data_IF_944152778516
#
_entry.id   IF_944152778516
#
_cell.length_a   1.000
_cell.length_b   1.000
_cell.length_c   1.000
_cell.angle_alpha   90.00
_cell.angle_beta   90.00
_cell.angle_gamma   90.00
#
_symmetry.space_group_name_H-M   'P 1'
#
loop_
_entity.id
_entity.type
_entity.pdbx_description
1 polymer ?
#
# COMPACT_ATOMS: atom_id res chain seq x y z
N UNK A 1 -32.74 -4.65 -27.58
CA UNK A 1 -31.67 -3.44 -27.14
C UNK A 1 -31.52 -3.09 -25.99
N UNK A 2 -32.18 -3.89 -24.85
CA UNK A 2 -31.99 -3.43 -23.19
C UNK A 2 -30.76 -4.09 -22.34
N UNK A 3 -30.57 -5.23 -23.24
CA UNK A 3 -29.83 -6.08 -22.07
C UNK A 3 -28.41 -5.68 -21.90
N UNK A 4 -28.04 -5.71 -23.24
CA UNK A 4 -26.75 -5.55 -23.75
C UNK A 4 -25.77 -4.34 -22.99
N UNK A 5 -26.85 -2.63 -23.10
CA UNK A 5 -26.20 -2.21 -22.10
C UNK A 5 -26.32 -1.72 -20.71
N UNK A 6 -27.65 -2.71 -19.83
CA UNK A 6 -27.60 -2.89 -18.95
C UNK A 6 -26.55 -3.79 -18.39
N UNK A 7 -25.96 -5.02 -19.19
CA UNK A 7 -24.98 -5.52 -18.71
C UNK A 7 -23.74 -5.15 -18.98
N UNK A 8 -23.47 -4.47 -19.58
CA UNK A 8 -21.96 -3.53 -19.54
C UNK A 8 -22.03 -2.36 -18.34
N UNK A 9 -22.93 -1.92 -18.83
CA UNK A 9 -22.92 -1.01 -17.08
C UNK A 9 -22.73 -1.80 -15.84
N UNK A 10 -23.46 -2.93 -15.58
CA UNK A 10 -23.21 -4.22 -14.72
C UNK A 10 -21.91 -4.15 -14.34
N UNK A 11 -21.24 -4.49 -15.85
CA UNK A 11 -19.91 -5.45 -15.58
C UNK A 11 -18.91 -3.68 -15.32
N UNK A 12 -18.80 -2.52 -15.81
CA UNK A 12 -18.41 -1.85 -14.77
C UNK A 12 -18.54 -1.03 -14.06
N UNK A 13 -19.54 -1.41 -13.49
CA UNK A 13 -19.85 -0.86 -12.01
C UNK A 13 -18.85 -1.89 -11.14
N UNK A 14 -18.93 -3.43 -11.42
CA UNK A 14 -18.20 -4.32 -10.66
C UNK A 14 -16.79 -4.39 -10.89
N UNK A 15 -16.69 -3.68 -11.97
CA UNK A 15 -14.92 -3.39 -11.88
C UNK A 15 -14.98 -2.33 -10.99
N UNK A 16 -15.07 -1.62 -11.09
CA UNK A 16 -15.03 -0.33 -10.07
C UNK A 16 -15.45 -0.88 -8.76
N UNK A 17 -16.06 -1.62 -8.23
CA UNK A 17 -16.49 -2.10 -6.79
C UNK A 17 -14.93 -2.99 -6.84
N UNK A 18 -14.47 -3.65 -7.27
CA UNK A 18 -13.45 -4.78 -7.36
C UNK A 18 -12.30 -4.04 -7.27
N UNK A 19 -11.73 -2.57 -7.91
CA UNK A 19 -11.04 -2.06 -7.81
C UNK A 19 -11.05 -1.14 -6.73
N UNK A 20 -11.81 -0.74 -6.01
CA UNK A 20 -12.42 0.20 -4.75
C UNK A 20 -11.97 -1.03 -3.94
N UNK A 21 -12.39 -2.28 -3.47
CA UNK A 21 -12.41 -3.42 -2.68
C UNK A 21 -10.50 -3.83 -2.49
N UNK A 22 -9.86 -3.75 -4.24
CA UNK A 22 -8.45 -4.21 -3.80
C UNK A 22 -7.74 -3.02 -3.09
N UNK A 23 -7.79 -1.55 -3.98
CA UNK A 23 -7.64 -0.90 -3.12
C UNK A 23 -7.33 -0.56 -1.50
N UNK A 24 -8.68 -0.63 -0.97
CA UNK A 24 -8.86 -0.37 0.59
C UNK A 24 -8.33 -1.59 1.04
N UNK A 25 -7.96 -2.84 0.52
CA UNK A 25 -7.62 -4.09 1.10
C UNK A 25 -5.84 -3.82 1.31
N UNK A 26 -5.50 -3.23 0.60
CA UNK A 26 -4.03 -3.22 -0.04
C UNK A 26 -3.85 -1.95 1.13
N UNK A 27 -4.68 -0.92 1.57
CA UNK A 27 -4.74 0.09 2.15
C UNK A 27 -4.39 -0.20 4.03
N UNK A 28 -5.28 -0.82 3.99
CA UNK A 28 -5.47 -1.78 5.50
C UNK A 28 -4.03 -3.37 5.82
N UNK A 29 -3.56 -3.38 4.52
CA UNK A 29 -2.57 -4.23 4.68
C UNK A 29 -1.42 -3.38 4.77
N UNK A 30 -1.29 -2.27 4.55
CA UNK A 30 0.13 -1.86 4.68
C UNK A 30 -0.19 -1.10 6.04
N UNK A 31 -1.26 -0.33 6.78
CA UNK A 31 -1.12 -0.40 7.97
C UNK A 31 -1.22 -1.39 9.10
N UNK A 32 -1.39 -2.44 8.90
CA UNK A 32 -1.55 -3.58 9.74
C UNK A 32 -0.63 -4.90 10.00
N UNK A 33 0.23 -5.08 8.63
CA UNK A 33 0.93 -6.41 8.12
C UNK A 33 2.25 -6.26 9.84
N UNK A 34 2.57 -7.39 9.46
CA UNK A 34 3.36 -7.85 10.65
C UNK A 34 4.72 -8.45 9.86
N UNK A 35 4.84 -9.07 8.94
CA UNK A 35 5.74 -9.34 8.00
C UNK A 35 5.07 -8.78 6.34
N UNK A 36 5.73 -7.91 5.64
CA UNK A 36 5.90 -7.09 4.64
C UNK A 36 7.19 -8.03 3.63
N UNK A 37 7.02 -8.57 2.53
CA UNK A 37 8.28 -8.72 1.96
C UNK A 37 8.10 -7.64 1.24
N UNK A 38 9.64 -7.20 0.32
CA UNK A 38 9.81 -6.29 -0.81
C UNK A 38 8.78 -5.98 -2.00
N UNK A 39 8.60 -7.41 -2.66
CA UNK A 39 7.70 -7.55 -3.13
C UNK A 39 5.85 -6.84 -2.64
N UNK A 40 5.45 -7.83 -2.25
CA UNK A 40 4.54 -7.78 -1.31
C UNK A 40 4.10 -5.95 -1.39
N UNK A 41 5.42 -6.00 -0.66
CA UNK A 41 5.37 -3.80 0.07
C UNK A 41 4.81 -2.69 -1.45
N UNK A 42 5.49 -3.19 -2.58
CA UNK A 42 5.41 -2.34 -4.27
C UNK A 42 4.22 -2.58 -4.08
N UNK A 43 3.55 -3.81 -4.73
CA UNK A 43 2.44 -4.40 -5.23
C UNK A 43 0.90 -3.88 -4.45
N UNK A 44 0.78 -3.77 -3.08
CA UNK A 44 0.18 -3.16 -2.00
C UNK A 44 0.13 -1.44 -2.33
N UNK A 45 1.63 -1.21 -2.56
CA UNK A 45 1.50 0.71 -2.49
C UNK A 45 1.30 1.07 -4.07
N UNK A 46 1.69 0.31 -4.64
CA UNK A 46 1.35 0.82 -6.18
C UNK A 46 -0.52 0.77 -6.16
N UNK A 47 -0.84 -0.28 -5.89
CA UNK A 47 -2.61 -0.42 -5.53
C UNK A 47 -3.33 0.97 -4.61
N UNK A 48 -2.30 1.23 -3.50
CA UNK A 48 -2.77 3.05 -2.86
C UNK A 48 -2.60 4.11 -3.72
N UNK A 49 -1.75 4.09 -4.50
CA UNK A 49 -1.25 5.13 -4.95
C UNK A 49 -2.12 5.16 -6.37
N UNK A 50 -2.67 4.24 -7.23
CA UNK A 50 -4.08 3.91 -7.86
C UNK A 50 -4.67 4.65 -7.26
N UNK A 51 -5.26 4.12 -5.71
CA UNK A 51 -6.54 4.97 -5.35
C UNK A 51 -6.47 6.22 -4.86
N UNK A 52 -5.25 6.74 -5.00
CA UNK A 52 -5.23 8.09 -4.72
C UNK A 52 -5.34 8.58 -6.16
N UNK A 53 -5.04 8.21 -7.22
CA UNK A 53 -4.45 8.65 -8.31
C UNK A 53 -6.50 8.91 -8.73
N UNK A 54 -7.31 8.17 -8.24
CA UNK A 54 -9.23 7.40 -8.53
C UNK A 54 -9.89 8.39 -7.71
N UNK A 55 -9.06 9.52 -6.30
CA UNK A 55 -10.13 10.18 -5.61
C UNK A 55 -9.99 9.09 -4.14
N UNK A 56 -10.16 8.01 -4.20
CA UNK A 56 -10.64 6.63 -3.46
C UNK A 56 -9.96 6.84 -2.05
N UNK A 57 -8.96 8.12 -2.25
CA UNK A 57 -8.51 7.47 -1.04
C UNK A 57 -7.47 9.04 -0.93
N UNK A 58 -8.62 9.42 0.17
CA UNK A 58 -7.95 10.84 0.65
C UNK A 58 -6.75 10.98 1.70
N UNK A 59 -6.02 11.92 1.50
CA UNK A 59 -5.30 12.33 2.79
C UNK A 59 -3.83 12.19 2.72
N UNK A 60 -3.71 11.37 2.25
CA UNK A 60 -2.26 10.96 1.72
C UNK A 60 -1.23 11.62 0.68
N UNK A 61 -0.06 12.23 0.94
CA UNK A 61 0.49 12.89 0.06
C UNK A 61 1.45 12.01 -0.84
N UNK A 62 1.44 12.36 -2.25
CA UNK A 62 2.53 11.62 -2.89
C UNK A 62 3.85 11.93 -2.33
N UNK A 63 4.06 12.76 -1.73
CA UNK A 63 5.73 12.81 -1.47
C UNK A 63 5.76 11.45 -0.37
N UNK A 64 4.35 11.23 0.24
CA UNK A 64 5.18 10.55 1.38
C UNK A 64 4.86 8.84 0.68
N UNK A 65 4.36 8.48 -0.01
CA UNK A 65 4.38 7.42 -0.67
C UNK A 65 5.96 7.18 -1.59
N UNK A 66 6.14 8.32 -2.38
CA UNK A 66 7.83 8.32 -2.69
C UNK A 66 8.67 8.04 -1.49
N UNK A 67 8.50 8.90 -0.18
CA UNK A 67 9.29 8.58 0.42
C UNK A 67 9.41 7.44 1.16
N UNK A 68 8.14 6.48 1.44
CA UNK A 68 8.21 5.30 1.74
C UNK A 68 8.93 3.99 0.94
N UNK A 69 8.77 4.14 -0.54
CA UNK A 69 9.39 3.08 -1.48
C UNK A 69 10.87 3.67 -1.35
N UNK A 70 11.89 4.30 -0.77
CA UNK A 70 12.88 4.57 -0.81
C UNK A 70 13.30 3.93 0.94
N UNK A 71 12.92 4.56 1.66
CA UNK A 71 13.17 3.59 3.01
C UNK A 71 13.30 2.60 3.73
N UNK A 72 11.89 1.89 2.54
CA UNK A 72 11.79 0.60 2.84
C UNK A 72 13.07 -0.48 2.13
N UNK A 73 14.01 0.55 1.11
CA UNK A 73 14.97 -0.23 0.44
C UNK A 73 15.24 -1.25 1.51
N UNK A 74 16.12 -2.68 1.10
CA UNK A 74 16.90 -3.68 1.62
C UNK A 74 18.61 -2.81 2.30
N UNK A 75 19.10 -1.77 1.66
CA UNK A 75 19.80 -1.15 2.08
C UNK A 75 19.83 -0.07 3.23
N UNK A 76 18.68 0.68 2.68
CA UNK A 76 18.21 1.19 4.14
C UNK A 76 17.82 0.92 5.38
N UNK A 77 17.00 -0.54 5.39
CA UNK A 77 16.78 -1.17 6.33
C UNK A 77 18.00 -1.60 7.21
N UNK A 78 18.97 -1.95 5.96
CA UNK A 78 19.95 -2.71 6.52
C UNK A 78 20.94 -1.83 7.25
N UNK A 79 21.02 -0.19 6.95
CA UNK A 79 22.09 0.79 7.66
C UNK A 79 20.91 1.72 8.56
N UNK A 80 20.11 1.09 8.67
CA UNK A 80 19.09 1.70 10.12
C UNK A 80 19.63 0.34 11.33
N UNK A 81 19.37 -0.92 10.70
CA UNK A 81 19.94 -1.80 11.81
C UNK A 81 21.19 -2.12 11.98
N UNK A 82 21.89 -2.08 13.58
CA UNK A 82 23.05 -2.07 13.57
C UNK A 82 23.48 -3.89 13.85
N UNK A 83 23.15 -4.79 13.05
CA UNK A 83 23.21 -5.71 12.73
C UNK A 83 22.95 -6.64 10.87
N UNK A 84 23.61 -7.72 10.63
CA UNK A 84 23.16 -7.87 9.28
C UNK A 84 21.47 -8.17 9.47
N UNK A 85 20.86 -8.46 8.79
CA UNK A 85 19.08 -8.43 8.75
C UNK A 85 19.18 -9.78 7.51
N UNK A 86 19.10 -10.74 8.05
CA UNK A 86 18.57 -12.04 7.46
C UNK A 86 17.34 -11.12 6.42
N UNK A 87 16.52 -12.37 5.33
CA UNK A 87 15.54 -11.87 4.45
C UNK A 87 14.19 -11.63 5.80
N UNK A 88 14.15 -12.92 6.18
CA UNK A 88 12.89 -12.83 6.92
C UNK A 88 12.39 -11.32 8.48
N UNK A 89 14.02 -11.00 8.62
CA UNK A 89 14.46 -10.05 9.53
C UNK A 89 13.77 -8.61 8.91
N UNK A 90 14.73 -8.24 7.21
CA UNK A 90 14.01 -7.05 6.32
C UNK A 90 12.54 -6.78 6.32
N UNK A 91 12.02 -8.18 6.02
CA UNK A 91 10.16 -8.55 6.22
C UNK A 91 9.57 -7.67 7.21
N UNK A 92 10.40 -8.36 8.36
CA UNK A 92 9.45 -7.89 9.66
C UNK A 92 9.99 -6.07 10.31
N UNK A 93 10.85 -5.81 9.73
CA UNK A 93 11.23 -4.04 9.85
C UNK A 93 10.91 -3.16 8.25
N UNK A 94 10.50 -3.67 7.43
CA UNK A 94 9.65 -3.21 6.66
C UNK A 94 8.34 -3.16 6.94
N UNK A 95 7.94 -3.94 7.59
CA UNK A 95 6.18 -3.92 7.87
C UNK A 95 6.24 -3.00 8.99
N UNK A 96 7.19 -3.24 10.33
CA UNK A 96 7.46 -2.46 11.23
C UNK A 96 7.40 -0.67 10.98
N UNK A 97 8.26 -0.22 9.94
CA UNK A 97 8.67 0.72 9.48
C UNK A 97 7.58 1.51 9.02
N UNK A 98 6.67 0.96 7.76
CA UNK A 98 5.73 1.25 6.57
C UNK A 98 4.88 1.60 8.01
N UNK A 99 4.52 0.89 8.97
CA UNK A 99 3.03 0.83 10.59
C UNK A 99 3.27 2.32 10.41
N UNK A 100 4.39 2.87 11.70
CA UNK A 100 5.47 3.94 12.29
C UNK A 100 5.13 4.92 11.15
N UNK A 101 5.58 5.15 10.40
CA UNK A 101 5.00 6.07 9.17
C UNK A 101 3.55 6.62 8.72
N UNK A 102 3.35 5.17 8.92
CA UNK A 102 1.37 5.70 8.55
C UNK A 102 1.27 6.25 10.12
N UNK A 103 0.93 5.57 11.23
CA UNK A 103 1.05 6.20 12.42
C UNK A 103 0.92 7.94 12.52
N UNK A 104 2.17 8.49 11.99
CA UNK A 104 3.05 9.78 11.50
C UNK A 104 2.49 10.58 10.92
N UNK A 105 1.74 9.72 10.45
CA UNK A 105 1.10 10.51 8.59
C UNK A 105 0.22 11.06 9.15
N UNK A 106 -0.86 10.14 10.05
CA UNK A 106 -1.89 10.65 10.54
C UNK A 106 -2.28 11.78 11.63
N UNK A 107 -0.83 11.98 11.98
CA UNK A 107 -0.49 12.76 13.23
C UNK A 107 -1.61 12.01 14.78
N UNK A 108 -0.89 10.79 14.74
CA UNK A 108 -1.20 10.06 16.06
C UNK A 108 -0.30 9.45 16.59
N UNK A 109 0.17 10.30 17.76
CA UNK A 109 1.59 10.20 18.71
C UNK A 109 1.61 9.87 19.61
#
# INVERSE_FOLDING_TARGET
MGHEKEAQATLLADASAQVEDKVWRAYGILQHARVLSGQDFMNLLSAVRLGCSLGLIDGLPLGFINQLMIVTQPSHLQAEARSDLSSADRDVRRAELVRRRWTEQRGLS
#
